data_IF_419362810138
#
_entry.id   IF_419362810138
#
_cell.length_a   1.000
_cell.length_b   1.000
_cell.length_c   1.000
_cell.angle_alpha   90.00
_cell.angle_beta   90.00
_cell.angle_gamma   90.00
#
_symmetry.space_group_name_H-M   'P 1'
#
loop_
_entity.id
_entity.type
_entity.pdbx_description
1 polymer ?
#
# COMPACT_ATOMS: atom_id res chain seq x y z
N UNK A 1 -7.05 -18.56 -10.24
CA UNK A 1 -7.52 -17.16 -10.33
C UNK A 1 -6.64 -16.81 -8.06
N UNK A 2 -5.86 -16.15 -8.65
CA UNK A 2 -4.84 -15.76 -7.02
C UNK A 2 -5.43 -15.31 -5.85
N UNK A 3 -5.25 -16.38 -4.68
CA UNK A 3 -5.55 -16.26 -3.51
C UNK A 3 -4.94 -14.89 -2.92
N UNK A 4 -4.21 -14.01 -3.85
CA UNK A 4 -4.07 -12.34 -3.58
C UNK A 4 -5.61 -11.25 -4.02
N UNK A 5 -6.11 -12.16 -4.69
CA UNK A 5 -7.07 -10.99 -5.34
C UNK A 5 -8.75 -11.34 -4.41
N UNK A 6 -8.41 -12.49 -3.76
CA UNK A 6 -9.54 -13.29 -2.62
C UNK A 6 -9.25 -12.08 -1.38
N UNK A 7 -7.86 -12.15 -0.98
CA UNK A 7 -7.84 -11.62 0.05
C UNK A 7 -7.78 -9.68 0.01
N UNK A 8 -7.64 -9.27 -1.11
CA UNK A 8 -7.47 -8.31 -1.31
C UNK A 8 -9.14 -7.77 -1.47
N UNK A 9 -10.42 -8.72 -1.83
CA UNK A 9 -11.16 -8.34 -2.11
C UNK A 9 -12.07 -8.46 -0.22
N UNK A 10 -11.14 -9.41 0.41
CA UNK A 10 -11.80 -9.70 1.74
C UNK A 10 -11.42 -8.49 2.74
N UNK A 11 -10.35 -7.66 2.60
CA UNK A 11 -9.84 -6.76 3.78
C UNK A 11 -10.15 -5.54 2.96
N UNK A 12 -10.54 -5.34 2.15
CA UNK A 12 -10.86 -4.09 1.38
C UNK A 12 -10.64 -2.83 1.31
N UNK A 13 -10.27 -1.66 1.86
CA UNK A 13 -9.30 -0.55 1.99
C UNK A 13 -8.00 -1.03 2.65
N UNK A 14 -7.65 -2.00 3.47
CA UNK A 14 -6.67 -2.61 4.04
C UNK A 14 -5.89 -3.28 2.85
N UNK A 15 -6.34 -4.44 2.22
CA UNK A 15 -6.15 -4.85 1.09
C UNK A 15 -5.38 -4.48 0.52
N UNK A 16 -5.84 -3.08 -0.01
CA UNK A 16 -5.79 -2.06 -1.25
C UNK A 16 -4.16 -1.68 -1.14
N UNK A 17 -3.58 -2.01 0.28
CA UNK A 17 -2.33 -0.99 0.46
C UNK A 17 -0.91 -1.71 -0.14
N UNK A 18 -1.15 -3.43 -0.28
CA UNK A 18 -0.14 -3.44 -0.91
C UNK A 18 0.12 -2.94 -2.56
N UNK A 19 -1.02 -3.39 -3.23
CA UNK A 19 -0.82 -2.64 -5.02
C UNK A 19 -0.54 -1.66 -4.75
N UNK A 20 -1.05 -0.75 -3.83
CA UNK A 20 -0.56 0.96 -4.02
C UNK A 20 0.64 1.20 -3.49
N UNK A 21 1.51 0.56 -2.41
CA UNK A 21 2.71 0.89 -1.96
C UNK A 21 3.69 0.06 -3.54
N UNK A 22 2.95 -1.24 -4.21
CA UNK A 22 4.04 -1.44 -4.99
C UNK A 22 4.06 -0.75 -6.44
N UNK A 23 2.66 0.06 -6.81
CA UNK A 23 2.81 0.84 -7.79
C UNK A 23 3.41 2.29 -7.58
N UNK A 24 3.10 3.16 -6.03
CA UNK A 24 3.93 4.31 -6.01
C UNK A 24 5.52 3.86 -6.01
N UNK A 25 6.23 2.69 -5.64
CA UNK A 25 7.45 2.29 -5.40
C UNK A 25 7.79 2.30 -6.95
N UNK A 26 6.86 2.04 -8.32
CA UNK A 26 6.99 1.83 -9.54
C UNK A 26 7.24 2.83 -10.31
N UNK A 27 5.81 4.17 -9.65
CA UNK A 27 6.26 5.13 -9.88
C UNK A 27 7.42 6.54 -9.95
N UNK A 28 7.85 5.58 -8.65
CA UNK A 28 9.22 6.44 -8.25
C UNK A 28 10.99 5.65 -8.62
N UNK A 29 10.60 4.74 -9.68
CA UNK A 29 11.58 3.63 -10.24
C UNK A 29 11.93 3.23 -8.78
N UNK A 30 11.61 2.54 -7.93
CA UNK A 30 12.20 1.98 -7.21
C UNK A 30 12.02 0.24 -7.30
N UNK A 31 13.45 -0.16 -7.45
CA UNK A 31 13.56 -1.82 -7.34
C UNK A 31 12.66 -2.32 -6.87
N UNK A 32 12.18 -3.12 -7.73
CA UNK A 32 10.85 -4.25 -6.69
C UNK A 32 11.74 -5.30 -7.29
N UNK A 33 11.32 -6.73 -6.18
CA UNK A 33 11.62 -7.98 -6.34
C UNK A 33 10.08 -8.21 -6.52
N UNK A 34 9.78 -9.19 -7.25
CA UNK A 34 9.09 -10.01 -7.21
C UNK A 34 9.34 -11.88 -7.13
N UNK A 35 9.96 -12.21 -7.36
CA UNK A 35 10.85 -13.46 -6.52
C UNK A 35 12.32 -13.49 -5.99
N UNK A 36 12.57 -14.94 -5.76
CA UNK A 36 14.02 -14.81 -5.32
C UNK A 36 15.16 -14.51 -5.93
N UNK A 37 15.01 -14.09 -7.13
CA UNK A 37 15.96 -13.75 -8.15
C UNK A 37 15.49 -12.92 -9.55
N UNK A 38 14.19 -12.62 -9.21
CA UNK A 38 13.22 -11.94 -10.31
C UNK A 38 12.89 -10.30 -9.80
N UNK A 39 12.69 -9.36 -10.64
CA UNK A 39 12.74 -7.96 -10.61
C UNK A 39 11.49 -7.82 -11.54
N UNK A 40 10.96 -6.77 -11.17
CA UNK A 40 9.97 -6.01 -12.34
C UNK A 40 10.94 -5.57 -13.36
N UNK A 41 9.87 -6.25 -14.45
CA UNK A 41 10.63 -5.63 -16.36
C UNK A 41 10.92 -4.24 -16.10
N UNK A 42 11.99 -3.69 -17.05
CA UNK A 42 12.19 -2.43 -16.87
C UNK A 42 10.65 -1.89 -17.78
N UNK A 43 9.95 -2.71 -18.54
CA UNK A 43 8.69 -2.04 -19.32
C UNK A 43 7.60 -1.65 -18.79
N UNK A 44 7.42 -1.86 -17.66
CA UNK A 44 6.36 -1.96 -16.76
C UNK A 44 6.82 -0.46 -16.20
N UNK A 45 7.94 -0.18 -15.79
CA UNK A 45 8.51 1.12 -15.26
C UNK A 45 8.36 1.91 -16.80
N UNK A 46 8.71 2.06 -17.54
CA UNK A 46 8.95 2.86 -18.74
C UNK A 46 7.32 2.95 -18.73
N UNK A 47 6.18 1.97 -19.15
CA UNK A 47 4.92 2.05 -19.03
C UNK A 47 4.47 3.24 -18.33
N UNK A 48 4.59 3.05 -16.72
CA UNK A 48 3.88 3.50 -15.80
C UNK A 48 4.64 5.26 -15.53
N UNK A 49 5.30 5.42 -16.40
CA UNK A 49 6.57 7.03 -16.25
C UNK A 49 5.79 7.27 -17.05
N UNK A 50 5.45 6.84 -18.70
CA UNK A 50 4.84 7.55 -19.76
C UNK A 50 3.51 7.86 -19.85
N UNK A 51 3.09 7.22 -18.62
CA UNK A 51 1.26 8.12 -18.13
C UNK A 51 1.64 9.59 -17.77
N UNK A 52 0.27 10.32 -18.08
CA UNK A 52 0.74 11.78 -17.54
C UNK A 52 0.23 11.12 -16.00
N UNK A 53 0.32 12.78 -15.28
CA UNK A 53 0.13 12.65 -13.86
C UNK A 53 -1.51 12.91 -13.52
N UNK A 54 -2.18 12.78 -14.04
CA UNK A 54 -3.64 13.20 -13.89
C UNK A 54 -4.52 11.49 -13.93
N UNK A 55 -4.22 10.58 -14.15
CA UNK A 55 -4.19 8.83 -14.50
C UNK A 55 -3.07 8.28 -13.30
N UNK A 56 -2.07 8.86 -12.79
CA UNK A 56 -1.37 8.14 -11.78
C UNK A 56 -1.10 9.20 -10.23
N UNK A 57 -1.19 10.18 -10.35
CA UNK A 57 -1.36 11.00 -8.88
C UNK A 57 -2.14 10.81 -8.20
N UNK A 58 -2.95 9.93 -8.21
CA UNK A 58 -4.18 9.84 -6.67
C UNK A 58 -3.44 8.28 -6.60
N UNK A 59 -2.32 8.09 -6.85
CA UNK A 59 -1.66 6.47 -6.08
C UNK A 59 -1.00 7.17 -4.96
N UNK A 60 -0.20 8.40 -5.64
CA UNK A 60 0.43 8.97 -4.09
C UNK A 60 -0.57 9.44 -3.08
N UNK A 61 -1.90 10.00 -3.22
CA UNK A 61 -2.71 10.46 -2.26
C UNK A 61 -3.43 9.65 -1.36
N UNK A 62 -3.74 8.12 -2.41
CA UNK A 62 -4.04 6.77 -1.80
C UNK A 62 -3.11 6.49 -0.77
N UNK A 63 -1.92 6.48 -1.27
CA UNK A 63 -0.60 5.88 -0.10
C UNK A 63 -0.82 6.73 0.87
N UNK A 64 -1.28 8.14 1.48
CA UNK A 64 -1.02 9.01 2.16
C UNK A 64 -2.44 8.87 3.03
N UNK A 65 -3.34 8.35 2.47
CA UNK A 65 -4.73 8.10 3.35
C UNK A 65 -4.26 6.99 4.03
N UNK A 66 -3.74 5.81 3.27
CA UNK A 66 -3.39 4.42 4.18
C UNK A 66 -2.60 4.84 5.16
N UNK A 67 -1.50 5.75 5.14
CA UNK A 67 -0.25 5.99 6.98
C UNK A 67 -1.46 6.83 7.40
N UNK A 68 -2.63 7.24 6.98
CA UNK A 68 -3.31 8.22 8.17
C UNK A 68 -4.06 7.66 9.21
N UNK A 69 -4.83 6.73 8.01
CA UNK A 69 -5.69 5.61 8.01
C UNK A 69 -4.68 4.89 9.71
N UNK A 70 -3.99 4.06 9.21
CA UNK A 70 -2.98 3.25 10.05
C UNK A 70 -2.65 3.76 10.87
N UNK A 71 -2.27 5.44 10.88
CA UNK A 71 -1.83 6.27 12.56
C UNK A 71 -3.43 6.12 13.48
N UNK A 72 -4.07 6.22 12.96
CA UNK A 72 -5.57 6.28 13.93
C UNK A 72 -5.76 5.43 14.24
N UNK A 73 -5.79 4.09 13.74
CA UNK A 73 -5.84 2.82 14.11
C UNK A 73 -4.77 2.56 15.32
N UNK A 74 -3.54 2.42 15.13
CA UNK A 74 -2.41 2.68 16.17
C UNK A 74 -2.69 3.52 17.43
N UNK A 75 -3.14 5.15 16.96
CA UNK A 75 -3.37 5.73 18.32
C UNK A 75 -4.86 5.01 19.19
N UNK A 76 -5.58 4.76 18.48
CA UNK A 76 -6.59 4.32 19.14
C UNK A 76 -6.29 3.11 19.79
N UNK A 77 -5.52 1.86 19.48
CA UNK A 77 -5.14 0.63 19.78
C UNK A 77 -4.52 0.89 21.50
N UNK A 78 -3.39 2.26 20.82
CA UNK A 78 -2.53 2.31 22.16
C UNK A 78 -3.40 3.38 23.01
N UNK A 79 -4.49 3.85 22.94
CA UNK A 79 -5.57 4.78 24.25
C UNK A 79 -6.17 3.33 24.67
N UNK A 80 -6.88 2.98 23.94
CA UNK A 80 -6.94 1.15 24.41
C UNK A 80 -6.64 0.55 25.29
N UNK A 81 -5.50 0.04 25.04
CA UNK A 81 -3.88 -0.18 25.91
C UNK A 81 -3.85 0.40 27.03
N UNK A 82 -3.95 1.64 27.25
CA UNK A 82 -3.30 2.33 28.41
C UNK A 82 -4.67 2.22 29.37
N UNK A 83 -5.94 2.53 28.89
CA UNK A 83 -6.98 2.21 29.16
C UNK A 83 -7.35 1.17 30.26
N UNK A 84 -6.95 -0.07 29.54
CA UNK A 84 -6.68 -1.67 30.24
C UNK A 84 -5.66 -1.30 31.34
N UNK A 85 -4.30 -1.14 31.02
CA UNK A 85 -3.83 -0.92 32.41
C UNK A 85 -4.12 0.03 33.80
N UNK A 86 -4.63 1.10 33.50
CA UNK A 86 -4.78 1.86 34.13
C UNK A 86 -6.27 1.45 35.07
N UNK A 87 -7.04 0.94 34.58
CA UNK A 87 -8.24 -0.02 34.92
C UNK A 87 -8.17 -0.70 35.57
N UNK A 88 -6.98 -1.98 35.76
CA UNK A 88 -6.78 -2.76 36.60
C UNK A 88 -6.05 -2.91 37.49
#
# INVERSE_FOLDING_TARGET
>A
MNDFNQLAVYFGYFGSYFPTVFFKNLLKNKKIKTGKDTFVPLEAYTFLQSLPRELTGWITVYYRMHIIWSTIFASGGVLVGIGRALGS
#
